data_IF_804959951693
#
_entry.id   IF_804959951693
#
_cell.length_a   1.000
_cell.length_b   1.000
_cell.length_c   1.000
_cell.angle_alpha   90.00
_cell.angle_beta   90.00
_cell.angle_gamma   90.00
#
_symmetry.space_group_name_H-M   'P 1'
#
loop_
_entity.id
_entity.type
_entity.pdbx_description
1 polymer ?
#
# COMPACT_ATOMS: atom_id res chain seq x y z
N UNK A 1 12.96 21.17 -1.53
CA UNK A 1 13.47 20.81 -0.40
C UNK A 1 13.21 21.05 0.81
N UNK A 2 12.68 22.73 1.27
CA UNK A 2 12.01 23.29 2.32
C UNK A 2 11.30 22.22 3.24
N UNK A 3 10.14 21.23 2.78
CA UNK A 3 9.60 20.75 3.57
C UNK A 3 10.32 19.11 4.11
N UNK A 4 11.41 18.69 3.26
CA UNK A 4 12.40 17.76 3.62
C UNK A 4 13.27 18.31 4.83
N UNK A 5 13.67 19.34 4.67
CA UNK A 5 14.46 20.35 5.70
C UNK A 5 13.60 20.15 6.73
N UNK A 6 12.47 20.29 6.93
CA UNK A 6 11.53 20.42 8.07
C UNK A 6 10.99 19.01 8.96
N UNK A 7 10.95 18.20 8.01
CA UNK A 7 10.93 16.63 8.70
C UNK A 7 11.32 16.53 9.57
N UNK A 8 13.48 16.08 8.75
CA UNK A 8 14.01 15.91 9.17
C UNK A 8 14.99 16.34 10.07
N UNK A 9 15.03 17.66 10.12
CA UNK A 9 15.38 18.87 11.39
C UNK A 9 14.81 19.30 12.24
N UNK A 10 12.92 19.35 12.44
CA UNK A 10 12.50 19.73 13.36
C UNK A 10 11.21 18.62 13.50
N UNK A 11 10.47 18.17 12.67
CA UNK A 11 9.35 16.58 12.92
C UNK A 11 10.52 15.46 13.45
N UNK A 12 11.06 14.60 13.35
CA UNK A 12 11.58 13.51 14.01
C UNK A 12 12.43 13.94 14.67
N UNK A 13 12.38 12.92 16.32
CA UNK A 13 13.22 13.17 17.08
C UNK A 13 14.26 12.25 16.44
N UNK A 14 15.48 12.68 17.61
CA UNK A 14 16.73 11.47 17.03
C UNK A 14 16.07 10.30 17.56
N UNK A 15 15.67 9.80 18.14
CA UNK A 15 15.00 8.29 18.41
C UNK A 15 14.23 8.08 17.55
N UNK A 16 13.24 9.14 17.09
CA UNK A 16 12.59 7.99 15.34
C UNK A 16 13.98 7.97 14.62
N UNK A 17 14.66 8.74 14.33
CA UNK A 17 15.81 8.82 13.35
C UNK A 17 16.15 7.84 13.28
N UNK A 18 16.47 7.15 14.59
CA UNK A 18 17.57 6.13 14.89
C UNK A 18 16.65 4.52 14.57
N UNK A 19 15.36 4.56 14.88
CA UNK A 19 14.53 3.38 15.44
C UNK A 19 13.63 3.28 13.62
N UNK A 20 13.60 4.19 12.73
CA UNK A 20 13.07 4.20 11.50
C UNK A 20 13.45 3.07 10.58
N UNK A 21 12.57 1.98 10.05
CA UNK A 21 13.18 1.26 9.22
C UNK A 21 12.69 1.15 8.04
N UNK A 22 11.74 1.66 7.63
CA UNK A 22 10.74 2.34 6.45
C UNK A 22 10.60 3.24 6.43
N UNK A 23 10.41 3.97 5.35
CA UNK A 23 10.26 5.57 4.68
C UNK A 23 9.06 5.13 3.92
N UNK A 24 7.67 6.07 3.46
CA UNK A 24 7.12 5.49 2.44
C UNK A 24 6.45 7.59 1.90
N UNK A 25 7.26 7.47 0.89
CA UNK A 25 7.14 8.86 0.24
C UNK A 25 5.35 8.86 -0.58
N UNK A 26 4.81 9.67 -0.43
CA UNK A 26 3.34 9.47 -0.83
C UNK A 26 2.86 11.01 -1.07
N UNK A 27 1.97 11.22 -1.86
CA UNK A 27 1.22 12.70 -2.33
C UNK A 27 -0.35 12.36 -2.70
N UNK A 28 -1.26 12.83 -3.05
CA UNK A 28 -1.81 12.90 -3.98
C UNK A 28 -2.17 12.81 -5.52
N UNK A 29 -0.61 12.62 -5.90
CA UNK A 29 -0.38 12.17 -7.42
C UNK A 29 0.98 11.17 -7.51
N UNK A 30 2.11 11.10 -8.19
CA UNK A 30 2.61 10.29 -8.33
C UNK A 30 3.97 10.80 -7.70
N UNK A 31 4.75 10.20 -6.88
CA UNK A 31 6.36 10.76 -6.64
C UNK A 31 7.06 10.78 -7.33
N UNK A 32 6.75 9.85 -8.95
CA UNK A 32 8.12 9.81 -9.81
C UNK A 32 7.36 10.90 -10.72
N UNK A 33 6.34 11.74 -10.75
CA UNK A 33 6.41 12.83 -11.80
C UNK A 33 7.00 14.23 -11.26
N UNK A 34 7.71 14.22 -12.49
CA UNK A 34 8.58 15.42 -11.98
C UNK A 34 8.09 17.17 -12.26
N UNK A 35 6.55 16.91 -12.08
CA UNK A 35 6.19 18.12 -11.93
C UNK A 35 5.01 18.15 -10.25
N UNK A 36 4.86 17.12 -9.98
CA UNK A 36 4.55 16.95 -8.75
C UNK A 36 5.91 17.06 -7.71
N UNK A 37 7.04 16.55 -8.12
CA UNK A 37 7.98 16.21 -7.19
C UNK A 37 9.26 16.17 -7.63
N UNK A 38 9.88 16.64 -8.26
CA UNK A 38 10.97 16.82 -9.08
C UNK A 38 12.42 15.50 -8.62
N UNK A 39 12.71 14.96 -9.53
CA UNK A 39 14.16 14.03 -9.23
C UNK A 39 15.33 14.95 -8.64
N UNK A 40 15.49 16.42 -8.41
CA UNK A 40 16.46 16.68 -7.50
C UNK A 40 15.90 16.61 -5.93
N UNK A 41 14.60 16.89 -6.38
CA UNK A 41 14.18 17.25 -4.61
C UNK A 41 14.26 15.49 -3.79
N UNK A 42 14.30 14.66 -4.70
CA UNK A 42 13.75 13.10 -4.39
C UNK A 42 15.77 12.32 -3.85
N UNK A 43 16.44 13.08 -4.87
CA UNK A 43 17.75 12.84 -4.55
C UNK A 43 18.20 13.62 -3.40
N UNK A 44 17.45 15.02 -3.10
CA UNK A 44 18.16 15.50 -2.09
C UNK A 44 17.56 15.10 -0.83
N UNK A 45 15.97 14.11 -0.81
CA UNK A 45 15.61 13.59 0.18
C UNK A 45 16.12 12.56 0.83
N UNK A 46 17.27 11.68 -0.05
CA UNK A 46 17.26 10.38 -0.12
C UNK A 46 19.31 10.83 1.06
N UNK A 47 19.79 11.75 0.37
CA UNK A 47 20.51 12.23 0.66
C UNK A 47 20.65 12.54 2.32
N UNK A 48 19.03 13.14 2.52
CA UNK A 48 19.22 13.70 4.04
C UNK A 48 18.80 12.40 4.99
N UNK A 49 18.24 11.65 4.53
CA UNK A 49 17.54 10.19 4.74
C UNK A 49 18.57 9.38 5.51
N UNK A 50 19.48 9.13 4.39
CA UNK A 50 21.13 8.67 4.59
C UNK A 50 22.07 8.96 5.82
N UNK A 51 21.63 10.25 5.92
CA UNK A 51 22.53 11.29 7.23
C UNK A 51 21.75 10.89 8.10
N UNK A 52 20.78 11.01 8.49
CA UNK A 52 20.07 10.94 9.59
C UNK A 52 19.22 10.11 10.18
N UNK A 53 19.23 9.23 9.30
CA UNK A 53 18.20 7.56 9.00
C UNK A 53 19.14 6.44 9.10
N UNK A 54 20.00 6.07 10.35
CA UNK A 54 20.93 4.81 9.67
C UNK A 54 20.75 3.16 9.71
N UNK A 55 19.33 3.32 10.32
CA UNK A 55 18.66 1.78 10.23
C UNK A 55 17.93 2.11 8.90
N UNK A 56 17.27 2.79 8.18
CA UNK A 56 16.50 2.38 6.86
C UNK A 56 16.62 1.18 6.49
N UNK A 57 16.31 0.33 5.91
CA UNK A 57 16.02 -0.64 4.98
C UNK A 57 15.33 -0.62 3.49
N UNK A 58 13.91 0.14 3.72
CA UNK A 58 13.41 0.34 2.89
C UNK A 58 13.06 1.79 2.35
N UNK A 59 13.12 2.03 1.28
CA UNK A 59 12.43 3.73 0.77
C UNK A 59 11.36 3.15 0.08
N UNK A 60 9.91 3.41 0.25
CA UNK A 60 8.73 3.22 -0.51
C UNK A 60 8.43 4.28 -1.44
N UNK A 61 8.57 4.32 -2.99
CA UNK A 61 7.63 5.77 -3.18
C UNK A 61 6.18 5.28 -4.03
N UNK A 62 5.24 5.85 -3.98
CA UNK A 62 4.17 5.79 -4.57
C UNK A 62 3.86 6.16 -5.55
N UNK A 63 3.84 5.52 -6.68
CA UNK A 63 3.42 6.36 -7.89
C UNK A 63 2.44 5.40 -8.63
N UNK A 64 2.69 5.60 -9.74
CA UNK A 64 1.33 5.27 -10.94
C UNK A 64 2.61 4.53 -11.81
N UNK A 65 2.18 3.60 -12.46
CA UNK A 65 3.08 2.75 -13.57
C UNK A 65 3.69 3.41 -14.91
N UNK A 66 3.07 4.49 -15.03
CA UNK A 66 3.57 5.34 -16.47
C UNK A 66 4.94 6.23 -15.76
N UNK A 67 4.55 6.44 -15.06
CA UNK A 67 5.62 7.34 -14.22
C UNK A 67 7.09 6.57 -13.54
N UNK A 68 7.45 5.21 -14.04
CA UNK A 68 7.95 4.57 -13.96
C UNK A 68 9.07 4.54 -14.87
N UNK A 69 10.24 5.63 -14.70
CA UNK A 69 10.96 5.48 -15.83
C UNK A 69 12.55 4.80 -14.71
N UNK A 70 13.11 3.71 -15.38
CA UNK A 70 14.31 2.85 -14.90
C UNK A 70 15.66 3.92 -14.18
N UNK A 71 15.87 4.68 -15.68
CA UNK A 71 16.95 5.23 -15.69
C UNK A 71 17.07 6.61 -14.12
N UNK A 72 15.74 6.89 -13.99
CA UNK A 72 15.71 7.92 -12.82
C UNK A 72 15.50 6.85 -11.50
N UNK A 73 15.22 5.65 -11.35
CA UNK A 73 14.87 4.90 -10.35
C UNK A 73 16.23 4.26 -9.98
N UNK A 74 17.14 4.17 -11.07
CA UNK A 74 18.83 3.45 -10.84
C UNK A 74 19.39 4.60 -10.10
N UNK A 75 19.45 5.56 -10.54
CA UNK A 75 20.21 6.94 -10.17
C UNK A 75 19.88 7.13 -8.54
N UNK A 76 18.52 7.17 -8.34
CA UNK A 76 18.08 7.20 -6.84
C UNK A 76 18.84 5.70 -5.90
N UNK A 77 18.70 4.36 -6.53
CA UNK A 77 19.24 3.58 -6.09
C UNK A 77 20.44 3.51 -5.90
N UNK A 78 21.54 3.99 -6.71
CA UNK A 78 22.72 4.09 -6.38
C UNK A 78 23.17 4.74 -5.21
N UNK A 79 21.95 6.71 -5.17
CA UNK A 79 22.02 7.28 -4.16
C UNK A 79 21.68 6.58 -2.06
N UNK A 80 20.75 5.44 -2.48
CA UNK A 80 20.48 4.90 -1.52
C UNK A 80 21.66 3.91 -0.81
N UNK A 81 22.44 3.59 -1.04
CA UNK A 81 23.39 2.57 -1.14
C UNK A 81 24.84 3.62 -0.44
N UNK A 82 24.27 4.89 -0.36
CA UNK A 82 25.49 5.27 0.46
C UNK A 82 25.28 5.94 1.46
N UNK A 83 24.32 5.39 2.30
CA UNK A 83 23.78 5.22 3.39
C UNK A 83 24.63 4.39 4.49
N UNK A 84 24.54 4.28 6.10
CA UNK A 84 25.19 3.07 6.52
C UNK A 84 24.62 1.54 6.51
N UNK A 85 23.70 1.09 6.17
CA UNK A 85 23.15 0.37 5.53
C UNK A 85 22.72 0.29 4.23
N UNK A 86 22.55 -0.31 3.02
CA UNK A 86 21.92 -0.55 2.03
C UNK A 86 20.56 -0.27 1.99
N UNK A 87 19.63 0.16 1.07
CA UNK A 87 18.06 1.02 1.30
C UNK A 87 17.76 -0.27 -0.27
N UNK A 88 17.03 -0.83 0.26
CA UNK A 88 16.05 -1.26 -1.03
C UNK A 88 14.97 -0.09 -1.49
N UNK A 89 14.58 -0.20 -2.50
CA UNK A 89 13.94 0.35 -3.45
C UNK A 89 12.29 -0.53 -3.63
N UNK A 90 11.01 0.24 -3.25
CA UNK A 90 9.93 -0.68 -3.42
C UNK A 90 8.88 0.89 -3.81
N UNK A 91 8.25 -0.22 -4.79
CA UNK A 91 7.52 0.88 -5.63
C UNK A 91 6.21 0.25 -5.21
N UNK A 92 5.46 1.45 -4.85
CA UNK A 92 4.02 1.66 -4.41
C UNK A 92 3.18 1.94 -5.53
N UNK A 93 2.35 0.89 -5.88
CA UNK A 93 1.04 1.34 -6.52
C UNK A 93 -0.46 1.10 -6.36
N UNK A 94 -1.56 2.05 -6.23
CA UNK A 94 -2.92 1.89 -6.21
C UNK A 94 -3.65 1.00 -7.07
N UNK A 95 -3.78 -0.23 -7.09
CA UNK A 95 -3.87 -1.27 -7.68
C UNK A 95 -5.78 -1.19 -7.39
N UNK A 96 -6.14 -0.91 -6.39
CA UNK A 96 -7.02 -0.47 -5.60
C UNK A 96 -8.17 -1.97 -5.88
N UNK A 97 -8.60 -2.38 -6.77
CA UNK A 97 -9.37 -3.86 -7.20
C UNK A 97 -8.69 -4.69 -8.51
N UNK A 98 -8.92 -6.28 -8.36
CA UNK A 98 -8.92 -6.64 -9.27
C UNK A 98 -10.03 -6.39 -10.74
N UNK A 99 -11.14 -6.68 -9.91
CA UNK A 99 -12.02 -6.28 -11.18
C UNK A 99 -12.43 -4.82 -11.96
N UNK A 100 -11.91 -5.22 -13.35
CA UNK A 100 -11.52 -4.15 -14.10
C UNK A 100 -12.73 -2.78 -14.19
N UNK A 101 -13.84 -3.16 -14.03
CA UNK A 101 -14.91 -2.15 -13.45
C UNK A 101 -14.99 -1.21 -12.27
N UNK A 102 -14.51 -1.89 -11.17
CA UNK A 102 -14.21 -1.43 -9.58
C UNK A 102 -13.00 -0.19 -10.18
N UNK A 103 -11.91 -1.15 -10.87
CA UNK A 103 -10.34 -0.40 -10.87
C UNK A 103 -10.58 0.75 -12.11
N UNK A 104 -11.50 0.60 -13.06
CA UNK A 104 -11.12 1.25 -14.20
C UNK A 104 -12.43 2.51 -14.30
N UNK A 105 -13.80 1.78 -14.19
CA UNK A 105 -14.64 2.75 -14.32
C UNK A 105 -14.98 3.47 -12.80
N UNK A 106 -15.36 3.18 -11.93
CA UNK A 106 -15.44 3.48 -10.64
C UNK A 106 -14.41 4.30 -9.66
N UNK A 107 -12.87 3.82 -9.54
CA UNK A 107 -12.03 4.30 -9.29
C UNK A 107 -10.90 5.41 -10.42
N UNK A 108 -11.94 5.65 -11.51
CA UNK A 108 -11.17 5.67 -12.58
C UNK A 108 -9.45 6.07 -12.67
N UNK A 109 -8.90 4.98 -12.74
CA UNK A 109 -7.39 4.59 -12.66
C UNK A 109 -6.65 4.65 -13.61
N UNK A 110 -7.24 4.15 -14.81
CA UNK A 110 -6.55 3.77 -16.11
C UNK A 110 -5.68 3.11 -16.13
N UNK A 111 -5.63 1.89 -15.24
CA UNK A 111 -4.52 1.23 -15.31
C UNK A 111 -5.05 0.33 -16.00
N UNK A 112 -4.26 -0.55 -16.78
CA UNK A 112 -4.75 -1.86 -17.72
C UNK A 112 -3.48 -2.95 -16.96
N UNK A 113 -3.78 -3.84 -17.15
CA UNK A 113 -2.97 -4.79 -16.82
C UNK A 113 -1.65 -5.13 -17.51
N UNK A 114 -1.69 -4.99 -18.53
CA UNK A 114 -0.21 -5.10 -19.64
C UNK A 114 0.99 -3.66 -19.33
N UNK A 115 0.01 -2.59 -18.74
CA UNK A 115 1.01 -1.36 -18.71
C UNK A 115 1.75 -1.81 -16.99
N UNK A 116 0.97 -2.26 -16.09
CA UNK A 116 1.22 -3.07 -14.55
C UNK A 116 2.00 -3.89 -14.66
N UNK A 117 2.33 -5.18 -15.76
CA UNK A 117 2.91 -5.94 -15.44
C UNK A 117 4.19 -5.67 -16.70
N UNK A 118 4.14 -4.95 -17.77
CA UNK A 118 5.25 -4.33 -18.01
C UNK A 118 6.55 -3.05 -17.24
N UNK A 119 5.48 -2.34 -16.35
CA UNK A 119 6.45 -2.41 -15.06
C UNK A 119 6.96 -2.94 -14.26
N UNK A 120 6.16 -3.91 -13.59
CA UNK A 120 6.20 -4.80 -12.70
C UNK A 120 7.98 -5.80 -13.33
N UNK A 121 7.87 -6.16 -14.85
CA UNK A 121 9.41 -6.68 -15.39
C UNK A 121 10.29 -5.46 -15.41
N UNK A 122 10.30 -4.12 -15.11
CA UNK A 122 11.36 -3.73 -15.73
C UNK A 122 12.07 -3.49 -14.01
N UNK A 123 11.07 -3.05 -12.97
CA UNK A 123 11.83 -3.24 -11.42
C UNK A 123 12.46 -4.45 -11.04
N UNK A 124 11.94 -5.27 -11.52
CA UNK A 124 12.16 -6.77 -11.20
C UNK A 124 13.31 -7.06 -11.54
N UNK A 125 13.99 -6.60 -12.82
CA UNK A 125 15.11 -6.79 -13.10
C UNK A 125 16.34 -5.97 -13.04
N UNK A 126 15.71 -4.99 -11.43
CA UNK A 126 16.95 -4.22 -10.58
C UNK A 126 16.52 -4.35 -9.83
N UNK A 127 15.86 -5.43 -9.02
CA UNK A 127 15.76 -6.11 -7.53
C UNK A 127 15.10 -5.34 -7.08
N UNK A 128 14.06 -4.09 -7.67
CA UNK A 128 13.08 -3.60 -7.24
C UNK A 128 11.96 -3.91 -6.40
N UNK A 129 11.44 -4.00 -4.89
CA UNK A 129 10.00 -4.13 -4.69
C UNK A 129 8.84 -3.98 -4.96
N UNK A 130 7.98 -4.94 -4.84
CA UNK A 130 6.92 -3.59 -5.09
C UNK A 130 5.42 -4.03 -3.94
N UNK A 131 4.75 -2.62 -3.78
CA UNK A 131 3.41 -2.44 -2.82
C UNK A 131 1.92 -2.56 -3.80
N UNK A 132 1.56 -2.99 -3.37
CA UNK A 132 0.38 -3.20 -4.43
C UNK A 132 -1.14 -2.74 -3.12
N UNK A 133 -1.45 -1.34 -3.45
CA UNK A 133 -3.13 -0.83 -2.49
C UNK A 133 -4.00 -1.98 -3.04
N UNK A 134 -4.82 -2.61 -2.40
CA UNK A 134 -5.96 -3.20 -2.48
C UNK A 134 -7.07 -2.85 -1.47
N UNK A 135 -8.47 -2.29 -1.90
CA UNK A 135 -9.40 -2.28 -1.05
C UNK A 135 -10.57 -3.05 -1.25
N UNK A 136 -10.93 -3.55 0.09
CA UNK A 136 -11.94 -4.62 0.87
C UNK A 136 -13.44 -3.73 0.41
N UNK A 137 -14.20 -3.67 -0.15
CA UNK A 137 -15.24 -3.63 -0.66
C UNK A 137 -15.88 -2.06 -0.77
N UNK A 138 -14.88 -1.89 -1.83
CA UNK A 138 -14.56 -0.08 -1.94
C UNK A 138 -16.13 0.40 -2.93
N UNK A 139 -17.03 -0.22 -3.44
CA UNK A 139 -18.13 0.45 -3.77
C UNK A 139 -19.40 -0.20 -3.63
N UNK A 140 -20.60 0.51 -3.35
CA UNK A 140 -21.91 0.37 -3.41
C UNK A 140 -22.52 -0.98 -4.07
N UNK A 141 -23.28 -1.41 -3.64
CA UNK A 141 -23.75 -2.78 -4.61
C UNK A 141 -23.13 -4.28 -4.06
N UNK A 142 -21.84 -4.23 -3.60
CA UNK A 142 -20.56 -4.96 -3.70
C UNK A 142 -21.22 -6.06 -2.34
N UNK A 143 -21.44 -7.19 -2.74
CA UNK A 143 -21.48 -8.18 -1.27
C UNK A 143 -20.45 -8.54 -0.64
N UNK A 144 -20.51 -9.00 0.38
CA UNK A 144 -18.97 -9.43 1.35
C UNK A 144 -18.61 -10.50 0.68
N UNK A 145 -19.17 -11.66 -0.10
CA UNK A 145 -18.66 -12.76 -0.65
C UNK A 145 -17.89 -12.01 -2.30
N UNK A 146 -18.60 -11.01 -2.95
CA UNK A 146 -18.00 -10.61 -4.09
C UNK A 146 -16.79 -10.21 -3.79
N UNK A 147 -16.61 -8.74 -2.34
CA UNK A 147 -15.72 -8.73 -2.13
C UNK A 147 -14.23 -9.31 -1.49
N UNK A 148 -14.67 -10.15 -0.90
CA UNK A 148 -13.41 -11.08 -0.77
C UNK A 148 -12.94 -12.33 -2.00
N UNK A 149 -13.83 -12.80 -2.97
CA UNK A 149 -13.81 -12.85 -4.09
C UNK A 149 -12.74 -12.27 -5.22
N UNK A 150 -12.91 -10.90 -5.22
CA UNK A 150 -12.16 -9.85 -6.14
C UNK A 150 -10.90 -9.76 -5.37
N UNK A 151 -10.29 -10.15 -3.58
CA UNK A 151 -8.74 -9.90 -3.05
C UNK A 151 -8.82 -11.28 -3.21
N UNK A 152 -9.31 -12.27 -3.30
CA UNK A 152 -8.53 -13.44 -3.36
C UNK A 152 -8.33 -13.63 -5.21
N UNK A 153 -9.19 -13.14 -6.35
CA UNK A 153 -8.35 -13.06 -7.90
C UNK A 153 -6.98 -11.92 -7.21
N UNK A 154 -6.97 -11.05 -6.75
CA UNK A 154 -6.33 -9.64 -6.75
C UNK A 154 -4.73 -10.59 -6.53
N UNK A 155 -4.48 -11.80 -5.09
CA UNK A 155 -3.86 -12.44 -4.60
C UNK A 155 -3.08 -13.24 -5.32
N UNK A 156 -4.02 -13.98 -6.34
CA UNK A 156 -3.81 -15.24 -7.38
C UNK A 156 -3.11 -14.87 -7.90
N UNK A 157 -3.31 -13.54 -8.75
CA UNK A 157 -2.47 -12.54 -9.30
C UNK A 157 -1.67 -12.17 -9.37
N UNK A 158 -1.32 -10.96 -8.31
CA UNK A 158 -0.13 -10.77 -7.56
C UNK A 158 0.96 -12.64 -7.25
N UNK A 159 0.48 -13.31 -6.71
CA UNK A 159 1.35 -14.81 -6.62
C UNK A 159 1.94 -14.88 -8.11
N UNK A 160 0.98 -15.35 -9.19
CA UNK A 160 1.56 -15.80 -10.20
C UNK A 160 2.53 -14.62 -11.11
N UNK A 161 2.49 -13.31 -10.40
CA UNK A 161 3.63 -12.48 -11.39
C UNK A 161 4.89 -12.41 -10.09
N UNK A 162 4.98 -12.63 -9.06
CA UNK A 162 5.97 -12.52 -8.11
C UNK A 162 6.24 -13.58 -8.47
N UNK A 163 5.95 -15.00 -9.09
CA UNK A 163 6.09 -15.67 -9.30
C UNK A 163 7.35 -15.90 -10.48
N UNK A 164 6.47 -15.25 -11.54
CA UNK A 164 7.08 -15.31 -12.76
C UNK A 164 8.42 -14.00 -13.15
N UNK A 165 8.32 -13.40 -12.50
CA UNK A 165 9.23 -12.45 -12.47
C UNK A 165 10.04 -12.33 -11.42
N UNK A 166 9.96 -13.20 -10.57
CA UNK A 166 10.76 -13.30 -8.98
C UNK A 166 11.15 -11.96 -8.54
N UNK A 167 9.97 -11.61 -7.73
CA UNK A 167 9.98 -10.22 -7.52
C UNK A 167 9.15 -10.12 -5.77
N UNK A 168 9.47 -9.63 -5.18
CA UNK A 168 8.72 -9.93 -3.63
C UNK A 168 7.77 -8.54 -4.36
N UNK A 169 6.18 -9.51 -3.60
CA UNK A 169 5.05 -8.36 -3.99
C UNK A 169 4.64 -8.53 -2.39
N UNK A 170 4.41 -7.19 -1.53
CA UNK A 170 3.34 -6.74 -0.82
C UNK A 170 2.11 -6.63 -1.51
N UNK A 171 1.08 -7.12 -0.75
CA UNK A 171 -0.30 -6.59 -0.92
C UNK A 171 -0.76 -6.14 0.79
N UNK A 172 -1.23 -4.40 0.19
CA UNK A 172 -1.75 -3.57 1.13
C UNK A 172 -3.32 -3.50 1.56
N UNK A 173 -3.76 -4.29 2.00
CA UNK A 173 -5.58 -4.64 2.23
C UNK A 173 -6.03 -3.75 2.67
N UNK A 174 -6.58 -2.67 2.24
CA UNK A 174 -7.55 -1.74 3.36
C UNK A 174 -8.88 -1.84 3.07
N UNK A 175 -9.27 -2.00 4.25
CA UNK A 175 -10.70 -2.12 4.45
C UNK A 175 -11.26 -0.86 4.37
N UNK A 176 -12.75 -0.77 3.44
CA UNK A 176 -13.14 0.26 3.01
C UNK A 176 -13.97 1.38 4.33
N UNK A 177 -13.79 2.38 4.58
CA UNK A 177 -14.55 2.85 5.58
C UNK A 177 -15.01 4.25 4.86
N UNK A 178 -16.28 4.51 5.52
CA UNK A 178 -17.54 5.56 4.82
C UNK A 178 -16.05 7.42 5.65
N UNK A 179 -15.28 8.10 4.69
CA UNK A 179 -15.33 8.91 5.58
C UNK A 179 -16.32 10.49 4.99
N UNK A 180 -16.23 11.20 5.63
CA UNK A 180 -17.10 12.43 5.94
C UNK A 180 -16.92 13.15 4.79
N UNK A 181 -17.54 13.65 4.13
CA UNK A 181 -17.56 14.24 2.65
C UNK A 181 -17.57 13.81 1.24
N UNK A 182 -17.93 12.27 1.27
CA UNK A 182 -17.32 11.56 0.46
C UNK A 182 -18.96 11.14 -0.29
N UNK A 183 -18.74 10.57 -1.68
CA UNK A 183 -19.97 9.80 -2.39
C UNK A 183 -20.41 8.88 -1.95
N UNK A 184 -19.31 8.14 -1.16
CA UNK A 184 -19.63 6.50 -0.25
C UNK A 184 -20.50 7.16 1.03
N UNK A 185 -20.89 8.08 1.71
CA UNK A 185 -21.46 8.83 2.48
C UNK A 185 -22.78 8.97 2.40
N UNK A 186 -22.57 9.69 1.00
CA UNK A 186 -24.08 9.28 0.57
C UNK A 186 -25.19 8.25 0.48
N UNK A 187 -24.48 7.29 -0.08
CA UNK A 187 -24.91 6.18 -0.66
C UNK A 187 -24.87 5.35 1.11
N UNK A 188 -24.22 5.19 1.98
CA UNK A 188 -24.08 5.07 3.26
C UNK A 188 -25.37 5.28 4.15
N UNK A 189 -25.82 6.30 3.98
CA UNK A 189 -26.79 7.73 4.69
C UNK A 189 -28.68 7.08 4.24
N UNK A 190 -28.28 6.74 2.57
CA UNK A 190 -29.45 6.01 2.37
C UNK A 190 -29.68 4.51 2.32
N UNK A 191 -28.81 3.68 3.46
CA UNK A 191 -28.61 2.27 3.02
C UNK A 191 -28.06 1.85 1.87
N UNK A 192 -27.71 1.95 1.01
CA UNK A 192 -26.99 1.57 0.22
C UNK A 192 -25.29 0.56 0.31
N UNK A 193 -24.89 1.51 0.83
CA UNK A 193 -23.60 1.12 1.49
C UNK A 193 -23.55 0.49 2.86
N UNK A 194 -23.03 -0.54 3.21
CA UNK A 194 -21.91 -0.36 4.72
C UNK A 194 -20.79 -1.07 4.72
N UNK A 195 -19.46 -0.67 5.44
CA UNK A 195 -18.42 -0.87 5.61
C UNK A 195 -18.19 -2.40 6.06
N UNK A 196 -17.08 -2.93 4.82
CA UNK A 196 -16.69 -4.75 5.40
C UNK A 196 -16.69 -4.77 6.56
N UNK A 197 -17.00 -6.08 6.89
CA UNK A 197 -17.26 -7.26 8.00
C UNK A 197 -15.75 -7.27 9.02
N UNK A 198 -15.04 -7.45 9.47
CA UNK A 198 -13.76 -8.33 9.99
C UNK A 198 -13.75 -9.43 9.87
N UNK A 199 -14.63 -10.05 9.57
CA UNK A 199 -14.18 -11.93 9.45
C UNK A 199 -14.34 -12.02 7.93
N UNK A 200 -14.84 -10.65 6.96
CA UNK A 200 -14.71 -10.59 5.41
C UNK A 200 -12.75 -10.50 5.42
N UNK A 201 -12.72 -9.34 6.08
CA UNK A 201 -11.21 -9.18 5.97
C UNK A 201 -10.20 -10.42 6.50
N UNK A 202 -10.79 -11.39 8.06
CA UNK A 202 -9.81 -12.24 7.84
C UNK A 202 -10.16 -13.72 7.04
N UNK A 203 -10.96 -13.84 5.88
CA UNK A 203 -11.24 -14.27 4.96
C UNK A 203 -10.57 -13.76 3.55
N UNK A 204 -10.24 -12.67 3.21
CA UNK A 204 -9.71 -11.91 2.50
C UNK A 204 -8.21 -12.29 2.58
N UNK A 205 -7.49 -12.16 3.93
CA UNK A 205 -6.39 -12.19 4.01
C UNK A 205 -5.94 -13.90 3.79
N UNK A 206 -6.85 -14.66 4.51
CA UNK A 206 -6.36 -16.17 4.42
C UNK A 206 -6.38 -16.62 3.10
N UNK A 207 -6.96 -16.06 1.87
CA UNK A 207 -7.09 -16.54 0.95
C UNK A 207 -5.35 -16.29 0.48
N UNK A 208 -4.52 -15.76 1.22
CA UNK A 208 -2.76 -15.32 0.89
C UNK A 208 -1.80 -16.10 1.80
N UNK A 209 -2.48 -17.44 1.50
CA UNK A 209 -1.46 -18.47 2.97
C UNK A 209 -1.34 -19.34 1.93
N UNK A 210 0.07 -20.00 2.06
CA UNK A 210 1.02 -20.52 1.20
C UNK A 210 0.96 -19.64 -0.61
N UNK A 211 1.01 -18.52 -0.53
CA UNK A 211 1.33 -18.09 -1.58
C UNK A 211 2.60 -17.21 -0.98
N UNK A 212 3.14 -16.63 -2.33
CA UNK A 212 4.74 -16.30 -2.22
C UNK A 212 4.73 -14.43 -1.61
N UNK A 213 3.75 -14.16 -2.02
CA UNK A 213 3.25 -12.55 -1.78
C UNK A 213 3.39 -12.36 -0.10
N UNK A 214 3.34 -11.02 0.56
CA UNK A 214 3.11 -10.92 2.03
C UNK A 214 2.10 -9.94 1.88
N UNK A 215 1.31 -9.74 3.10
CA UNK A 215 0.04 -9.16 3.04
C UNK A 215 0.29 -8.08 4.30
N UNK A 216 -0.13 -7.17 4.11
CA UNK A 216 -0.62 -6.44 5.75
C UNK A 216 -2.05 -5.65 5.16
N UNK A 217 -2.76 -5.66 6.37
CA UNK A 217 -3.92 -5.05 6.57
C UNK A 217 -3.98 -3.72 7.40
N UNK A 218 -4.35 -2.27 6.68
CA UNK A 218 -4.76 -1.36 7.13
C UNK A 218 -5.81 -1.16 7.85
N UNK A 219 -5.54 -1.57 9.14
CA UNK A 219 -6.45 -1.46 10.66
C UNK A 219 -6.65 -0.08 11.12
N UNK A 220 -6.62 0.75 10.41
CA UNK A 220 -6.48 2.29 10.85
C UNK A 220 -7.53 3.02 9.97
N UNK A 221 -8.64 3.47 10.32
CA UNK A 221 -9.77 4.56 9.66
C UNK A 221 -9.31 5.77 10.10
N UNK A 222 -7.98 6.11 10.32
CA UNK A 222 -7.65 7.40 11.06
C UNK A 222 -8.52 8.59 11.81
N UNK A 223 -9.53 8.18 12.43
CA UNK A 223 -10.18 9.02 13.30
C UNK A 223 -11.34 10.00 11.77
N UNK A 224 -11.40 9.18 10.73
CA UNK A 224 -12.02 10.23 9.50
C UNK A 224 -13.57 9.74 9.58
N UNK A 225 -13.57 7.86 9.92
CA UNK A 225 -15.18 7.31 9.35
C UNK A 225 -16.28 8.33 9.98
N UNK A 226 -17.08 8.32 9.66
CA UNK A 226 -18.65 8.93 10.25
C UNK A 226 -19.19 7.83 11.12
N UNK A 227 -19.82 8.13 12.03
CA UNK A 227 -20.64 7.64 12.94
C UNK A 227 -21.32 6.55 12.13
N UNK A 228 -20.83 4.70 12.83
CA UNK A 228 -20.92 3.80 12.32
C UNK A 228 -20.65 3.38 11.05
N UNK A 229 -19.76 4.30 10.15
CA UNK A 229 -19.41 4.15 8.71
C UNK A 229 -17.67 3.54 9.22
N UNK A 230 -16.94 2.93 10.10
CA UNK A 230 -15.88 1.78 10.37
C UNK A 230 -16.42 0.72 9.76
N UNK A 231 -14.82 0.18 9.32
CA UNK A 231 -14.98 -1.53 9.64
C UNK A 231 -15.31 -2.10 10.93
N UNK A 232 -14.57 -1.22 11.96
CA UNK A 232 -14.64 -1.64 13.29
C UNK A 232 -15.77 -1.58 14.01
N UNK A 233 -16.03 -2.41 14.79
CA UNK A 233 -17.71 -2.80 15.34
C UNK A 233 -17.49 -3.09 16.88
N UNK A 234 -18.41 -2.45 17.52
CA UNK A 234 -18.69 -3.52 19.11
C UNK A 234 -18.61 -4.73 18.95
N UNK A 235 -17.29 -5.30 19.92
CA UNK A 235 -17.40 -6.72 19.61
C UNK A 235 -16.19 -7.48 18.45
N UNK A 236 -15.76 -6.91 18.00
CA UNK A 236 -14.70 -7.27 17.01
C UNK A 236 -13.66 -6.96 18.06
N UNK A 237 -13.31 -6.98 18.78
CA UNK A 237 -11.66 -6.40 19.52
C UNK A 237 -11.12 -7.74 19.68
N UNK A 238 -11.69 -8.74 19.59
CA UNK A 238 -10.68 -9.97 19.56
C UNK A 238 -9.85 -10.23 18.34
N UNK A 239 -10.83 -10.20 17.25
CA UNK A 239 -10.48 -10.81 15.84
C UNK A 239 -9.60 -9.24 15.44
N UNK A 240 -9.92 -7.99 15.92
CA UNK A 240 -8.79 -6.89 15.59
C UNK A 240 -7.32 -7.25 16.07
N UNK A 241 -7.61 -7.69 17.31
CA UNK A 241 -6.38 -7.85 17.79
C UNK A 241 -5.18 -8.97 17.35
N UNK A 242 -5.85 -10.23 16.83
CA UNK A 242 -5.62 -11.31 15.95
C UNK A 242 -5.01 -11.03 14.44
N UNK A 243 -5.84 -10.01 14.07
CA UNK A 243 -5.30 -8.89 12.94
C UNK A 243 -3.72 -8.27 12.77
N UNK A 244 -4.00 -7.46 13.82
CA UNK A 244 -2.93 -6.58 14.57
C UNK A 244 -1.50 -7.63 14.48
N UNK A 245 -1.73 -8.57 15.42
CA UNK A 245 -0.86 -9.72 15.55
C UNK A 245 -0.38 -10.10 14.58
N UNK A 246 -1.10 -10.65 13.42
CA UNK A 246 -1.06 -11.10 12.07
C UNK A 246 -0.18 -10.13 11.52
N UNK A 247 -0.30 -9.07 11.38
CA UNK A 247 0.83 -7.56 10.80
C UNK A 247 2.07 -7.35 10.98
N UNK A 248 1.99 -8.25 12.30
CA UNK A 248 3.34 -7.80 12.85
C UNK A 248 4.40 -9.37 12.34
N UNK A 249 3.90 -10.90 13.06
CA UNK A 249 4.09 -11.69 12.98
C UNK A 249 4.09 -12.62 11.26
N UNK A 250 3.09 -11.97 10.70
CA UNK A 250 2.58 -13.05 9.30
C UNK A 250 2.00 -14.35 9.39
N UNK A 251 1.64 -14.71 10.49
CA UNK A 251 1.24 -15.90 10.97
C UNK A 251 -0.12 -15.88 11.04
N UNK A 252 -0.63 -16.72 9.75
CA UNK A 252 -2.28 -16.73 9.26
C UNK A 252 -2.80 -18.19 10.19
N UNK A 253 -1.91 -18.84 10.84
CA UNK A 253 -2.56 -19.59 12.03
C UNK A 253 -3.36 -18.81 13.77
N UNK A 254 -3.05 -17.60 13.57
CA UNK A 254 -3.91 -16.80 14.28
C UNK A 254 -5.27 -16.28 13.52
N UNK A 255 -5.13 -16.23 12.61
CA UNK A 255 -6.97 -16.06 12.09
C UNK A 255 -7.61 -17.57 11.45
N UNK A 256 -6.98 -18.15 11.84
CA UNK A 256 -8.02 -20.08 11.61
C UNK A 256 -8.31 -20.22 13.49
N UNK A 257 -9.73 -19.70 13.35
CA UNK A 257 -10.44 -20.04 14.69
C UNK A 257 -11.41 -20.78 14.62
#
# INVERSE_FOLDING_TARGET
MKQVDHVFDFLLSPEQKENLKKIILSNNGSILDEVTFSTTALLYFAAKMNMNCPNISVLTLETRPEYVDIAELEVLHRALQEGKAPTNLEIAIGFEAFDDVIRNDHFQKGLDIETFESMVKKIARYGFKLKCYFMLKPVPGLSEEQAVADIAKGIEYLDSISQKYTIEINMHLNPTFVARGTALETEFKKGNYQPPKLESIQKAVLAAEQKRISLYVGLNDEGLAVPGGSFKRDGDEELLEKLHQFNHTGDFSLLKG
#
